data_IF_451718080318
#
_entry.id   IF_451718080318
#
_cell.length_a   1.000
_cell.length_b   1.000
_cell.length_c   1.000
_cell.angle_alpha   90.00
_cell.angle_beta   90.00
_cell.angle_gamma   90.00
#
_symmetry.space_group_name_H-M   'P 1'
#
loop_
_entity.id
_entity.type
_entity.pdbx_description
1 polymer ?
#
# COMPACT_ATOMS: atom_id res chain seq x y z
N UNK A 1 0.06 1.13 -4.21
CA UNK A 1 0.73 0.70 -5.14
C UNK A 1 0.52 -0.80 -5.27
N UNK A 2 1.47 -1.17 -4.43
CA UNK A 2 1.32 -3.08 -4.61
C UNK A 2 0.16 -3.61 -5.02
N UNK A 3 -1.07 -3.36 -4.75
CA UNK A 3 -2.30 -3.64 -5.08
C UNK A 3 -2.65 -3.37 -6.56
N UNK A 4 -2.55 -2.26 -7.57
CA UNK A 4 -2.11 -1.39 -8.28
C UNK A 4 -1.41 -2.33 -9.44
N UNK A 5 -0.09 -2.68 -9.10
CA UNK A 5 0.43 -3.66 -10.00
C UNK A 5 0.53 -5.34 -10.18
N UNK A 6 -0.67 -6.06 -8.50
CA UNK A 6 -0.82 -6.75 -8.83
C UNK A 6 -2.20 -7.02 -9.65
N UNK A 7 -3.08 -5.86 -10.01
CA UNK A 7 -3.99 -5.91 -10.67
C UNK A 7 -4.17 -5.84 -11.97
N UNK A 8 -2.72 -5.13 -12.39
CA UNK A 8 -2.27 -4.98 -13.55
C UNK A 8 -2.06 -6.27 -14.27
N UNK A 9 -1.04 -6.98 -13.37
CA UNK A 9 -0.46 -8.50 -13.50
C UNK A 9 -1.45 -9.52 -13.79
N UNK A 10 -3.09 -9.21 -13.38
CA UNK A 10 -4.12 -10.28 -13.67
C UNK A 10 -4.95 -9.56 -14.52
N UNK A 11 -4.83 -8.84 -15.47
CA UNK A 11 -5.72 -7.99 -16.33
C UNK A 11 -6.86 -7.11 -15.95
N UNK A 12 -7.31 -7.11 -14.74
CA UNK A 12 -8.06 -6.37 -13.96
C UNK A 12 -7.55 -4.91 -13.90
N UNK A 13 -7.08 -4.51 -14.68
CA UNK A 13 -6.68 -3.20 -14.84
C UNK A 13 -7.83 -1.90 -14.61
N UNK A 14 -9.32 -2.27 -14.84
CA UNK A 14 -10.42 -1.58 -15.00
C UNK A 14 -10.67 -1.42 -13.87
N UNK A 15 -10.53 -2.39 -13.11
CA UNK A 15 -11.40 -2.73 -12.01
C UNK A 15 -10.91 -1.98 -10.89
N UNK A 16 -9.59 -1.74 -10.71
CA UNK A 16 -8.29 -0.98 -10.09
C UNK A 16 -8.55 0.46 -10.39
N UNK A 17 -8.44 0.79 -11.24
CA UNK A 17 -9.26 1.97 -11.92
C UNK A 17 -10.03 2.55 -11.40
N UNK A 18 -11.64 1.74 -11.24
CA UNK A 18 -12.88 2.35 -10.86
C UNK A 18 -12.37 2.37 -9.24
N UNK A 19 -11.78 1.95 -8.29
CA UNK A 19 -11.86 1.85 -7.06
C UNK A 19 -11.01 3.14 -6.40
N UNK A 20 -9.91 3.63 -7.58
CA UNK A 20 -9.02 4.46 -7.85
C UNK A 20 -9.59 5.46 -7.79
N UNK A 21 -10.42 5.90 -8.74
CA UNK A 21 -11.47 6.90 -8.93
C UNK A 21 -12.43 6.82 -8.14
N UNK A 22 -13.23 6.32 -7.48
CA UNK A 22 -13.88 6.32 -6.96
C UNK A 22 -13.87 6.56 -4.99
N UNK A 23 -12.46 6.36 -4.84
CA UNK A 23 -11.77 6.78 -3.40
C UNK A 23 -11.23 8.44 -3.78
N UNK A 24 -10.53 8.53 -4.78
CA UNK A 24 -10.36 9.58 -5.27
C UNK A 24 -11.63 11.06 -5.13
N UNK A 25 -12.63 10.71 -5.67
CA UNK A 25 -14.06 11.72 -5.54
C UNK A 25 -14.49 11.61 -4.11
N UNK A 26 -14.12 10.86 -3.33
CA UNK A 26 -15.17 10.96 -2.22
C UNK A 26 -13.17 11.62 -0.88
N UNK A 27 -12.52 11.18 -1.74
CA UNK A 27 -11.36 12.12 -1.25
C UNK A 27 -11.58 14.06 -1.72
N UNK A 28 -11.75 13.77 -2.71
CA UNK A 28 -11.78 15.29 -3.11
C UNK A 28 -13.11 16.05 -2.59
N UNK A 29 -14.07 15.33 -2.54
CA UNK A 29 -15.48 16.14 -1.87
C UNK A 29 -15.10 15.89 -0.24
N UNK A 30 -14.80 15.42 0.42
CA UNK A 30 -14.33 15.63 1.70
C UNK A 30 -13.18 16.55 1.85
N UNK A 31 -12.65 16.81 1.19
CA UNK A 31 -11.34 17.85 0.92
C UNK A 31 -11.99 19.03 0.57
N UNK A 32 -12.62 19.17 -0.11
CA UNK A 32 -13.52 20.42 -0.43
C UNK A 32 -14.18 20.53 0.79
N UNK A 33 -14.67 19.95 1.93
CA UNK A 33 -15.86 20.12 2.31
C UNK A 33 -15.55 20.46 3.83
N UNK A 34 -14.09 20.25 3.83
CA UNK A 34 -13.76 20.07 5.10
C UNK A 34 -12.17 21.25 5.66
N UNK A 35 -12.14 21.93 4.14
CA UNK A 35 -10.72 23.09 4.12
C UNK A 35 -11.23 23.85 4.26
N UNK A 36 -12.90 24.68 4.64
CA UNK A 36 -13.54 25.10 4.85
C UNK A 36 -13.58 25.95 6.77
N UNK A 37 -14.10 24.24 7.09
CA UNK A 37 -14.13 24.55 8.87
C UNK A 37 -12.66 23.53 9.50
N UNK A 38 -12.25 23.75 9.23
CA UNK A 38 -10.96 23.13 9.26
C UNK A 38 -9.30 22.87 9.00
N UNK A 39 -9.07 24.07 7.98
CA UNK A 39 -7.80 24.24 7.27
C UNK A 39 -7.15 22.91 7.04
N UNK A 40 -6.06 23.22 7.08
CA UNK A 40 -4.88 22.31 6.94
C UNK A 40 -4.89 20.58 7.63
N UNK A 41 -5.63 20.51 8.80
CA UNK A 41 -6.03 19.59 9.54
C UNK A 41 -7.29 18.78 8.74
N UNK A 42 -8.31 19.74 8.41
CA UNK A 42 -9.45 19.09 7.37
C UNK A 42 -8.91 18.03 6.53
N UNK A 43 -7.91 18.90 5.53
CA UNK A 43 -7.08 18.02 4.51
C UNK A 43 -6.15 16.93 4.75
N UNK A 44 -5.82 16.73 6.30
CA UNK A 44 -5.35 15.89 6.51
C UNK A 44 -6.57 14.33 6.67
N UNK A 45 -7.63 14.87 7.13
CA UNK A 45 -8.60 14.46 7.85
C UNK A 45 -8.92 13.40 6.77
N UNK A 46 -9.39 14.45 5.65
CA UNK A 46 -9.66 13.68 4.46
C UNK A 46 -8.85 12.90 3.77
N UNK A 47 -7.80 12.68 3.76
CA UNK A 47 -6.95 11.84 3.21
C UNK A 47 -6.83 10.67 3.89
N UNK A 48 -6.90 10.73 5.04
CA UNK A 48 -7.25 9.11 5.95
C UNK A 48 -8.43 9.02 5.84
N UNK A 49 -9.44 9.19 5.98
CA UNK A 49 -10.57 8.75 5.46
C UNK A 49 -10.76 8.13 3.85
N UNK A 50 -10.62 9.59 2.94
CA UNK A 50 -10.13 8.87 1.13
C UNK A 50 -9.07 7.60 1.68
N UNK A 51 -8.18 7.86 1.96
CA UNK A 51 -7.22 6.66 1.99
C UNK A 51 -7.85 5.17 2.63
N UNK A 52 -8.42 5.38 3.72
CA UNK A 52 -9.32 4.18 4.59
C UNK A 52 -10.30 3.56 3.63
N UNK A 53 -11.12 4.45 3.15
CA UNK A 53 -11.95 4.13 1.87
C UNK A 53 -11.80 3.51 0.83
N UNK A 54 -10.51 4.07 0.18
CA UNK A 54 -9.81 3.36 -0.82
C UNK A 54 -9.12 1.88 -0.37
N UNK A 55 -8.57 1.91 0.62
CA UNK A 55 -7.93 0.46 1.00
C UNK A 55 -9.29 -0.71 1.44
N UNK A 56 -10.74 -0.16 2.32
CA UNK A 56 -11.85 -1.17 2.19
C UNK A 56 -12.05 -1.62 1.23
N UNK A 57 -12.54 -0.53 -0.02
CA UNK A 57 -13.29 -1.03 -1.11
C UNK A 57 -11.97 -1.39 -1.80
N UNK A 58 -10.54 -2.05 -1.94
CA UNK A 58 -9.63 -2.33 -3.05
C UNK A 58 -9.56 -3.73 -1.77
N UNK A 59 -9.51 -3.78 -0.59
CA UNK A 59 -9.72 -5.47 0.05
C UNK A 59 -11.14 -5.89 -0.59
N UNK A 60 -12.14 -5.30 -0.59
CA UNK A 60 -13.40 -5.75 -0.33
C UNK A 60 -13.52 -6.53 -2.06
N UNK A 61 -13.19 -5.84 -3.32
CA UNK A 61 -13.03 -6.03 -4.59
C UNK A 61 -12.01 -6.89 -5.07
N UNK A 62 -10.84 -6.91 -4.20
CA UNK A 62 -9.93 -8.01 -4.31
C UNK A 62 -9.98 -9.28 -3.78
N UNK A 63 -10.78 -9.76 -2.73
CA UNK A 63 -11.18 -10.80 -2.18
C UNK A 63 -10.01 -11.35 -1.48
N UNK A 64 -10.11 -11.31 -0.17
CA UNK A 64 -9.52 -11.76 0.97
C UNK A 64 -8.95 -13.03 1.09
N UNK A 65 -9.74 -14.02 -0.15
CA UNK A 65 -9.50 -15.07 -0.86
C UNK A 65 -7.98 -15.11 -1.53
N UNK A 66 -8.47 -14.00 -2.93
CA UNK A 66 -6.93 -13.99 -3.62
C UNK A 66 -6.20 -13.45 -3.14
N UNK A 67 -6.14 -12.65 -2.09
CA UNK A 67 -5.29 -11.85 -0.84
C UNK A 67 -4.33 -13.13 -0.47
N UNK A 68 -5.36 -13.96 0.45
CA UNK A 68 -4.40 -15.26 0.82
C UNK A 68 -3.68 -16.32 -0.10
N UNK A 69 -4.36 -16.50 -1.71
CA UNK A 69 -4.17 -16.81 -2.40
C UNK A 69 -2.46 -16.24 -2.77
N UNK A 70 -2.16 -15.35 -3.22
CA UNK A 70 -1.22 -14.42 -2.89
C UNK A 70 -0.08 -14.97 -2.23
N UNK A 71 -0.40 -14.64 -0.60
CA UNK A 71 0.48 -14.25 0.18
C UNK A 71 0.71 -15.96 0.46
N UNK A 72 -0.38 -17.00 0.07
CA UNK A 72 -0.09 -18.76 0.52
C UNK A 72 0.86 -18.85 -0.75
N UNK A 73 1.39 -17.53 -1.99
CA UNK A 73 1.64 -18.36 -2.64
C UNK A 73 3.40 -18.82 -2.36
N UNK A 74 4.05 -19.95 -3.04
CA UNK A 74 5.78 -20.05 -2.42
C UNK A 74 6.42 -19.54 -3.06
N UNK A 75 6.50 -18.60 -4.44
CA UNK A 75 7.01 -17.07 -4.73
C UNK A 75 6.84 -16.24 -3.67
N UNK A 76 5.90 -15.68 -2.65
CA UNK A 76 5.37 -14.98 -1.82
C UNK A 76 6.11 -14.86 -0.75
N UNK A 77 6.73 -16.52 -0.23
CA UNK A 77 7.32 -16.46 1.18
C UNK A 77 8.75 -17.03 0.89
N UNK A 78 9.14 -17.19 -0.63
CA UNK A 78 10.73 -17.18 -0.49
C UNK A 78 10.88 -15.53 -0.81
N UNK A 79 9.98 -14.69 -1.32
CA UNK A 79 10.36 -13.14 -1.32
C UNK A 79 10.78 -12.82 0.48
N UNK A 80 9.45 -13.00 1.48
CA UNK A 80 9.67 -12.39 2.44
C UNK A 80 10.94 -13.16 3.33
N UNK A 81 11.43 -14.49 2.67
CA UNK A 81 12.84 -14.79 3.59
C UNK A 81 13.96 -14.27 2.85
N UNK A 82 13.82 -14.28 1.40
CA UNK A 82 15.62 -13.48 0.78
C UNK A 82 15.19 -12.16 1.03
N UNK A 83 14.24 -11.49 1.50
CA UNK A 83 14.28 -10.20 2.11
C UNK A 83 14.70 -9.55 3.82
N UNK A 84 14.11 -11.23 4.53
CA UNK A 84 15.28 -10.98 5.45
C UNK A 84 16.61 -10.98 5.82
N UNK A 85 16.98 -12.32 5.14
CA UNK A 85 18.09 -12.92 4.36
C UNK A 85 18.92 -11.31 4.22
N UNK A 86 18.95 -11.23 3.08
CA UNK A 86 19.38 -9.42 3.14
C UNK A 86 19.28 -8.68 3.78
N UNK A 87 18.61 -8.66 4.61
CA UNK A 87 18.92 -7.39 5.96
C UNK A 87 19.55 -8.09 6.62
N UNK A 88 19.50 -9.35 7.35
CA UNK A 88 20.60 -9.60 8.09
C UNK A 88 21.96 -9.57 7.67
N UNK A 89 22.05 -9.94 6.14
CA UNK A 89 23.44 -9.43 5.67
C UNK A 89 24.18 -8.05 5.56
N UNK A 90 23.14 -7.21 5.35
CA UNK A 90 23.48 -5.69 5.62
C UNK A 90 23.79 -5.16 7.26
N UNK A 91 22.83 -6.29 8.04
CA UNK A 91 23.40 -5.88 9.47
C UNK A 91 24.99 -6.35 9.94
N UNK A 92 25.09 -7.84 9.53
CA UNK A 92 26.28 -7.74 9.43
C UNK A 92 27.33 -7.30 8.79
N UNK A 93 27.20 -7.14 7.59
CA UNK A 93 27.97 -5.87 6.69
C UNK A 93 28.50 -4.77 7.40
N UNK A 94 27.36 -3.68 8.29
CA UNK A 94 27.35 -2.74 8.57
C UNK A 94 28.21 -2.99 10.03
N UNK A 95 27.89 -4.22 11.07
CA UNK A 95 29.03 -4.61 12.03
C UNK A 95 30.76 -4.83 11.60
N UNK A 96 30.60 -5.11 10.34
CA UNK A 96 32.03 -5.22 9.82
C UNK A 96 32.96 -3.74 9.42
N UNK A 97 32.21 -2.88 8.97
CA UNK A 97 32.49 -1.54 8.43
C UNK A 97 32.37 -0.65 10.09
N UNK A 98 31.32 -0.77 10.50
CA UNK A 98 31.36 0.57 11.68
C UNK A 98 32.80 0.44 12.37
N UNK A 99 33.52 -0.24 12.61
CA UNK A 99 34.86 -0.20 13.57
C UNK A 99 35.94 0.17 12.60
N UNK A 100 35.66 0.32 11.34
CA UNK A 100 36.50 1.24 10.67
C UNK A 100 36.53 2.61 10.19
N UNK A 101 35.42 3.43 10.89
CA UNK A 101 34.40 3.99 10.04
C UNK A 101 34.88 5.26 11.42
N UNK A 102 35.38 4.99 12.43
CA UNK A 102 35.67 5.48 13.72
C UNK A 102 37.40 5.62 13.64
#
# INVERSE_FOLDING_TARGET
KLFALWLYAKEMQMKAAKIATLSLIIYIVLALSLIQPLGVIGLALASTIGGLSSFVFTVKTFGLSNLMEILRSKNSVILVVSAIVFTLALVVVKSFIAPYLT
#
